data_IF_198455285863
#
_entry.id   IF_198455285863
#
_cell.length_a   1.000
_cell.length_b   1.000
_cell.length_c   1.000
_cell.angle_alpha   90.00
_cell.angle_beta   90.00
_cell.angle_gamma   90.00
#
_symmetry.space_group_name_H-M   'P 1'
#
loop_
_entity.id
_entity.type
_entity.pdbx_description
1 polymer ?
#
# COMPACT_ATOMS: atom_id res chain seq x y z
N UNK A 1 15.10 16.44 -11.15
CA UNK A 1 13.91 15.82 -10.55
C UNK A 1 14.28 14.93 -9.43
N UNK A 2 13.43 15.26 -8.83
CA UNK A 2 13.35 14.42 -7.26
C UNK A 2 12.32 13.37 -6.66
N UNK A 3 12.29 12.02 -6.26
CA UNK A 3 11.37 11.21 -6.03
C UNK A 3 10.70 12.22 -4.48
N UNK A 4 9.32 12.51 -4.34
CA UNK A 4 8.49 13.35 -3.40
C UNK A 4 8.53 12.11 -2.13
N UNK A 5 8.09 10.94 -2.21
CA UNK A 5 7.99 10.35 -1.34
C UNK A 5 7.27 9.05 -1.65
N UNK A 6 6.35 8.39 -0.95
CA UNK A 6 5.77 7.21 -0.90
C UNK A 6 4.44 7.45 -2.26
N UNK A 7 4.28 6.60 -3.55
CA UNK A 7 2.98 6.71 -3.98
C UNK A 7 1.92 6.31 -3.37
N UNK A 8 1.85 4.90 -3.75
CA UNK A 8 1.35 4.20 -3.41
C UNK A 8 1.60 2.51 -2.82
N UNK A 9 1.49 1.85 -2.48
CA UNK A 9 1.33 0.54 -2.03
C UNK A 9 0.56 -1.09 -2.85
N UNK A 10 0.75 -1.72 -3.32
CA UNK A 10 0.21 -2.39 -3.81
C UNK A 10 0.26 -3.99 -3.41
N UNK A 11 -0.72 -4.71 -3.03
CA UNK A 11 -0.64 -5.74 -2.09
C UNK A 11 -1.29 -7.11 -2.39
N UNK A 12 -1.40 -8.41 -2.06
CA UNK A 12 -2.07 -9.33 -2.73
C UNK A 12 -3.10 -10.10 -1.81
N UNK A 13 -4.31 -10.22 -1.95
CA UNK A 13 -5.35 -10.80 -1.14
C UNK A 13 -5.38 -12.37 -1.71
N UNK A 14 -6.22 -12.86 -0.77
CA UNK A 14 -6.94 -14.05 -0.94
C UNK A 14 -8.21 -14.13 -1.42
N UNK A 15 -8.94 -12.26 -1.03
CA UNK A 15 -10.42 -12.59 -1.03
C UNK A 15 -10.54 -10.79 -0.88
N UNK A 16 -11.13 -10.42 -2.01
CA UNK A 16 -11.73 -8.71 -2.51
C UNK A 16 -12.38 -8.69 -2.08
N UNK A 17 -13.80 -9.33 -1.32
CA UNK A 17 -14.66 -9.00 -0.29
C UNK A 17 -14.05 -8.50 1.20
N UNK A 18 -13.68 -9.59 1.34
CA UNK A 18 -13.12 -9.57 2.62
C UNK A 18 -11.80 -8.37 3.38
N UNK A 19 -11.30 -8.34 1.95
CA UNK A 19 -10.46 -6.75 2.13
C UNK A 19 -10.85 -5.92 1.95
N UNK A 20 -12.17 -5.51 1.31
CA UNK A 20 -13.50 -4.43 1.29
C UNK A 20 -13.63 -4.29 2.74
N UNK A 21 -14.01 -5.02 3.19
CA UNK A 21 -14.65 -5.30 4.60
C UNK A 21 -13.27 -4.77 5.69
N UNK A 22 -12.39 -5.18 5.92
CA UNK A 22 -10.94 -5.08 6.58
C UNK A 22 -10.57 -3.25 6.26
N UNK A 23 -10.32 -3.08 4.67
CA UNK A 23 -9.89 -1.83 4.64
C UNK A 23 -10.94 -0.85 5.03
N UNK A 24 -11.99 -0.70 4.29
CA UNK A 24 -13.33 0.64 4.06
C UNK A 24 -13.86 -0.04 5.64
N UNK A 25 -14.37 -0.71 6.58
CA UNK A 25 -15.34 -1.23 8.07
C UNK A 25 -14.49 -1.01 8.67
N UNK A 26 -13.12 -1.83 8.93
CA UNK A 26 -11.99 -2.13 9.87
C UNK A 26 -10.94 -0.42 10.02
N UNK A 27 -10.49 -0.48 8.93
CA UNK A 27 -9.03 0.65 8.77
C UNK A 27 -10.12 2.22 8.19
N UNK A 28 -10.95 2.26 7.96
CA UNK A 28 -11.97 3.77 7.16
C UNK A 28 -11.43 4.01 6.42
N UNK A 29 -11.10 3.61 5.42
CA UNK A 29 -10.45 3.88 3.89
C UNK A 29 -11.62 3.90 2.93
N UNK A 30 -11.49 5.12 1.64
CA UNK A 30 -11.85 5.07 1.01
C UNK A 30 -11.64 3.82 0.02
N UNK A 31 -12.50 3.16 -0.39
CA UNK A 31 -12.37 2.74 -1.47
C UNK A 31 -12.72 3.45 -3.18
N UNK A 32 -11.91 4.06 -3.23
CA UNK A 32 -11.71 5.23 -4.26
C UNK A 32 -11.75 4.40 -5.45
N UNK A 33 -11.16 2.84 -5.97
CA UNK A 33 -11.74 2.49 -7.42
C UNK A 33 -11.93 1.25 -7.34
N UNK A 34 -12.49 0.91 -7.73
CA UNK A 34 -13.23 -0.86 -7.56
C UNK A 34 -12.70 -1.25 -9.19
N UNK A 35 -11.62 -1.65 -10.25
CA UNK A 35 -11.23 -1.82 -11.33
C UNK A 35 -10.27 -3.80 -11.47
N UNK A 36 -9.82 -3.32 -12.16
CA UNK A 36 -9.34 -4.65 -12.65
C UNK A 36 -7.46 -4.58 -13.09
N UNK A 37 -6.71 -5.27 -12.63
CA UNK A 37 -5.64 -5.34 -13.21
C UNK A 37 -5.51 -5.14 -14.65
N UNK A 38 -4.69 -4.43 -15.48
CA UNK A 38 -4.68 -3.82 -17.10
C UNK A 38 -3.71 -5.43 -17.55
N UNK A 39 -2.73 -5.87 -16.76
CA UNK A 39 -2.14 -6.92 -16.92
C UNK A 39 -2.74 -8.32 -17.16
N UNK A 40 -4.05 -8.95 -16.03
CA UNK A 40 -4.31 -9.89 -15.80
C UNK A 40 -5.89 -9.47 -15.27
N UNK A 41 -6.67 -9.19 -16.85
CA UNK A 41 -8.14 -8.86 -16.10
C UNK A 41 -9.36 -9.68 -15.64
N UNK A 42 -8.74 -10.94 -15.17
CA UNK A 42 -9.61 -11.38 -14.20
C UNK A 42 -9.20 -11.52 -12.66
N UNK A 43 -8.50 -10.82 -12.86
CA UNK A 43 -8.06 -10.27 -11.13
C UNK A 43 -8.16 -8.58 -10.72
N UNK A 44 -8.75 -8.33 -9.81
CA UNK A 44 -9.11 -7.13 -9.20
C UNK A 44 -8.37 -6.45 -8.76
N UNK A 45 -8.19 -4.99 -8.99
CA UNK A 45 -7.16 -3.47 -8.96
C UNK A 45 -7.95 -3.14 -7.99
N UNK A 46 -7.80 -2.87 -6.33
CA UNK A 46 -9.02 -2.56 -5.56
C UNK A 46 -7.84 -1.17 -5.37
N UNK A 47 -8.52 0.18 -4.84
CA UNK A 47 -7.53 1.34 -4.28
C UNK A 47 -7.82 1.77 -3.24
N UNK A 48 -7.86 1.73 -2.00
CA UNK A 48 -8.08 2.18 -0.66
C UNK A 48 -7.26 3.59 -0.10
N UNK A 49 -7.72 4.58 0.10
CA UNK A 49 -7.02 5.93 -0.27
C UNK A 49 -7.77 6.53 1.39
N UNK A 50 -7.22 7.95 1.25
CA UNK A 50 -8.26 9.56 2.08
C UNK A 50 -9.15 9.43 1.33
N UNK A 51 -9.91 10.55 1.39
CA UNK A 51 -11.40 10.88 0.90
C UNK A 51 -11.08 11.00 -0.91
N UNK A 52 -10.07 11.29 -1.46
CA UNK A 52 -10.15 11.86 -2.65
C UNK A 52 -8.90 10.78 -3.31
N UNK A 53 -8.52 10.37 -2.49
CA UNK A 53 -7.35 9.32 -3.61
C UNK A 53 -6.06 9.82 -3.89
N UNK A 54 -5.70 10.85 -2.83
CA UNK A 54 -4.14 11.79 -2.98
C UNK A 54 -2.97 10.75 -2.87
N UNK A 55 -1.77 11.02 -3.84
CA UNK A 55 -0.77 10.37 -4.26
C UNK A 55 0.19 10.05 -2.36
N UNK A 56 0.31 8.97 -1.54
CA UNK A 56 1.11 8.82 -0.41
C UNK A 56 0.16 8.68 0.22
N UNK A 57 -1.06 8.16 -0.13
CA UNK A 57 -2.20 8.00 0.95
C UNK A 57 -2.95 6.12 0.28
N UNK A 58 -2.52 5.68 -0.77
CA UNK A 58 -2.67 4.50 -1.52
C UNK A 58 -2.52 3.26 -1.84
N UNK A 59 -3.44 2.57 -0.67
CA UNK A 59 -3.12 0.71 -0.50
C UNK A 59 -4.04 0.24 -2.01
N UNK A 60 -2.90 -0.60 -2.57
CA UNK A 60 -4.24 -1.25 -3.10
C UNK A 60 -3.91 -2.56 -3.84
N UNK A 61 -4.68 -3.35 -3.76
CA UNK A 61 -5.24 -5.01 -3.92
C UNK A 61 -5.22 -6.05 -5.00
N UNK A 62 -4.25 -6.90 -5.21
CA UNK A 62 -4.78 -7.85 -6.42
C UNK A 62 -5.12 -8.78 -5.83
N UNK A 63 -6.28 -9.72 -6.33
CA UNK A 63 -6.61 -11.06 -5.98
C UNK A 63 -6.34 -11.94 -7.05
N UNK A 64 -5.26 -12.27 -7.36
CA UNK A 64 -4.62 -13.10 -8.47
C UNK A 64 -5.11 -14.71 -8.58
N UNK A 65 -6.29 -15.22 -9.05
CA UNK A 65 -6.95 -16.08 -8.91
C UNK A 65 -5.73 -17.43 -8.72
N UNK A 66 -5.93 -18.54 -7.84
CA UNK A 66 -5.18 -19.55 -7.61
C UNK A 66 -3.97 -19.67 -7.08
N UNK A 67 -3.82 -17.93 -6.92
CA UNK A 67 -1.91 -17.45 -6.43
C UNK A 67 -2.80 -18.41 -5.06
N UNK A 68 -1.00 -19.07 -4.14
CA UNK A 68 -0.56 -19.95 -3.18
C UNK A 68 -0.67 -18.67 -1.71
N UNK A 69 -0.50 -18.64 -0.81
CA UNK A 69 -0.26 -18.18 0.56
C UNK A 69 1.61 -17.80 -0.10
N UNK A 70 1.60 -16.50 0.38
CA UNK A 70 2.98 -15.80 0.37
C UNK A 70 4.07 -16.68 1.44
N UNK A 71 5.30 -16.76 1.06
CA UNK A 71 6.41 -17.86 2.10
C UNK A 71 7.07 -16.66 2.04
N UNK A 72 7.27 -15.80 3.61
CA UNK A 72 7.95 -14.69 4.06
C UNK A 72 9.75 -15.14 4.35
N UNK A 73 10.12 -13.74 3.92
CA UNK A 73 11.79 -14.01 4.20
C UNK A 73 12.53 -13.44 3.87
N UNK A 74 13.69 -13.16 3.14
CA UNK A 74 14.18 -12.01 2.87
C UNK A 74 13.67 -11.24 1.54
N UNK A 75 14.07 -10.15 0.83
CA UNK A 75 14.23 -9.52 -0.23
C UNK A 75 12.59 -9.23 -0.60
N UNK A 76 11.75 -9.03 0.72
CA UNK A 76 10.55 -8.31 0.26
C UNK A 76 9.97 -7.33 1.08
N UNK A 77 8.75 -6.80 0.69
CA UNK A 77 8.16 -5.26 1.42
C UNK A 77 7.41 -6.48 2.47
N UNK A 78 8.26 -6.73 4.01
CA UNK A 78 8.06 -6.71 5.04
C UNK A 78 6.76 -5.98 5.72
N UNK A 79 6.46 -4.71 6.23
CA UNK A 79 5.63 -4.13 6.95
C UNK A 79 5.07 -3.24 6.15
N UNK A 80 3.99 -2.31 6.06
CA UNK A 80 3.56 -1.34 5.28
C UNK A 80 2.99 -0.28 7.01
N UNK A 81 3.41 0.72 7.20
CA UNK A 81 3.15 1.54 8.32
C UNK A 81 2.10 2.50 7.68
N UNK A 82 0.78 2.90 8.07
CA UNK A 82 0.03 3.89 8.17
C UNK A 82 0.03 5.16 9.02
N UNK A 83 0.10 6.20 8.83
CA UNK A 83 0.39 7.48 10.04
C UNK A 83 -0.80 7.65 10.36
N UNK A 84 -1.26 7.38 11.58
CA UNK A 84 -2.01 8.14 12.74
C UNK A 84 -1.56 9.45 13.52
N UNK A 85 -2.76 10.43 13.63
CA UNK A 85 -2.39 11.28 14.34
C UNK A 85 -1.49 11.74 15.19
N UNK A 86 -1.67 11.35 16.42
CA UNK A 86 -0.54 11.18 17.26
C UNK A 86 -0.49 9.96 18.21
N UNK A 87 0.14 9.41 19.63
CA UNK A 87 0.27 8.64 20.07
C UNK A 87 -1.05 8.43 21.17
N UNK A 88 -1.94 9.47 21.36
CA UNK A 88 -3.07 9.30 21.83
C UNK A 88 -4.20 8.48 21.05
N UNK A 89 -4.07 8.35 19.68
CA UNK A 89 -4.93 7.50 19.02
C UNK A 89 -4.64 5.63 18.93
N UNK A 90 -3.62 5.69 19.76
CA UNK A 90 -3.28 3.91 19.88
C UNK A 90 -3.94 3.71 20.92
N UNK A 91 -4.61 3.70 21.89
CA UNK A 91 -5.63 3.16 22.42
C UNK A 91 -6.94 3.44 21.63
N UNK A 92 -7.37 4.10 21.07
CA UNK A 92 -8.55 4.07 20.21
C UNK A 92 -7.97 2.56 19.23
N UNK A 93 -7.13 2.35 18.45
CA UNK A 93 -6.91 1.33 17.86
C UNK A 93 -6.52 0.73 18.36
N UNK A 94 -6.23 -0.34 19.13
CA UNK A 94 -6.32 -1.08 20.42
C UNK A 94 -7.71 -1.61 20.40
N UNK A 95 -8.84 -0.86 21.08
CA UNK A 95 -9.66 -1.16 20.96
C UNK A 95 -10.48 -1.49 20.09
N UNK A 96 -10.64 -0.32 19.13
CA UNK A 96 -11.07 -1.23 17.98
C UNK A 96 -10.74 -2.55 17.23
N UNK A 97 -9.61 -2.65 16.96
CA UNK A 97 -8.84 -3.86 16.80
C UNK A 97 -9.79 -5.25 17.52
N UNK A 98 -9.77 -4.77 18.90
CA UNK A 98 -10.31 -6.41 19.28
C UNK A 98 -11.60 -5.66 19.35
N UNK A 99 -12.38 -5.61 19.49
CA UNK A 99 -13.94 -4.79 18.65
C UNK A 99 -14.09 -5.68 17.47
N UNK A 100 -13.27 -5.57 16.15
CA UNK A 100 -13.50 -6.43 15.25
C UNK A 100 -12.42 -7.95 15.31
N UNK A 101 -11.94 -8.03 16.10
CA UNK A 101 -11.29 -9.86 16.23
C UNK A 101 -10.44 -9.50 15.21
N UNK A 102 -9.63 -7.91 15.13
CA UNK A 102 -7.61 -7.96 14.41
C UNK A 102 -7.14 -8.29 15.44
N UNK A 103 -6.14 -9.41 14.64
CA UNK A 103 -4.85 -9.77 15.20
C UNK A 103 -3.71 -8.51 15.38
N UNK A 104 -3.58 -7.95 16.71
CA UNK A 104 -2.19 -7.03 16.74
C UNK A 104 -1.28 -7.59 18.22
N UNK A 105 -0.74 -6.17 18.13
CA UNK A 105 0.35 -6.13 19.19
C UNK A 105 -0.49 -5.89 20.19
N UNK A 106 -0.26 -6.97 21.41
CA UNK A 106 -0.50 -6.12 23.13
C UNK A 106 -0.46 -4.63 23.54
N UNK A 107 0.94 -4.70 23.21
CA UNK A 107 1.06 -3.11 23.40
C UNK A 107 2.23 -2.14 22.20
N UNK A 108 2.44 -0.95 22.24
CA UNK A 108 3.20 -0.28 21.21
C UNK A 108 4.47 -0.72 21.55
N UNK A 109 5.74 -0.10 20.39
CA UNK A 109 7.01 -0.27 20.39
C UNK A 109 7.73 1.17 19.11
N UNK A 110 8.69 1.20 19.29
CA UNK A 110 9.66 2.11 19.17
C UNK A 110 10.66 1.70 18.13
N UNK A 111 10.49 2.60 16.86
CA UNK A 111 11.81 2.12 16.00
C UNK A 111 11.83 3.80 15.81
N UNK A 112 13.07 4.04 15.64
CA UNK A 112 14.00 5.18 15.55
C UNK A 112 13.45 6.38 16.07
N UNK A 113 12.98 6.46 17.73
CA UNK A 113 11.96 7.40 18.00
C UNK A 113 10.68 7.10 18.47
N UNK A 114 10.35 6.52 17.29
CA UNK A 114 8.25 7.20 16.45
C UNK A 114 7.90 5.39 17.12
N UNK A 115 6.81 5.46 17.69
CA UNK A 115 5.79 4.55 18.40
C UNK A 115 5.34 4.28 17.06
N UNK A 116 5.11 2.44 17.00
CA UNK A 116 4.20 1.92 16.32
C UNK A 116 3.41 0.81 17.00
N UNK A 117 2.28 0.93 16.29
CA UNK A 117 1.51 -0.49 16.82
C UNK A 117 1.45 -1.58 15.43
N UNK A 118 2.00 -2.68 15.67
CA UNK A 118 1.95 -3.66 14.38
C UNK A 118 0.43 -4.53 14.36
N UNK A 119 0.23 -5.20 13.43
CA UNK A 119 -1.52 -5.61 13.15
C UNK A 119 -1.35 -6.45 11.95
N UNK A 120 -2.31 -7.25 11.57
CA UNK A 120 -2.18 -8.16 10.46
C UNK A 120 -3.70 -8.34 9.97
N UNK A 121 -3.47 -8.28 8.39
CA UNK A 121 -5.10 -8.88 8.08
C UNK A 121 -5.08 -10.32 7.85
N UNK A 122 -6.66 -10.74 7.43
CA UNK A 122 -7.11 -12.55 7.62
C UNK A 122 -5.78 -13.21 6.54
N UNK A 123 -5.35 -12.35 6.14
CA UNK A 123 -4.33 -13.45 5.23
C UNK A 123 -3.11 -13.27 5.77
N UNK A 124 -2.46 -12.48 6.86
CA UNK A 124 -1.38 -12.62 8.04
C UNK A 124 -0.61 -11.41 7.15
N UNK A 125 -0.82 -10.52 6.32
CA UNK A 125 -0.17 -9.71 5.77
C UNK A 125 0.38 -8.67 6.66
N UNK A 126 1.57 -8.49 7.10
CA UNK A 126 2.12 -7.36 8.42
C UNK A 126 1.87 -5.95 7.69
N UNK A 127 1.14 -5.27 9.06
CA UNK A 127 0.99 -3.56 8.80
C UNK A 127 1.47 -3.14 10.51
N UNK A 128 1.34 -1.97 10.38
CA UNK A 128 1.62 -1.06 11.88
C UNK A 128 0.80 0.69 11.19
N UNK A 129 0.15 0.65 12.49
CA UNK A 129 0.00 2.08 12.66
C UNK A 129 1.09 2.74 13.33
N UNK A 130 1.43 3.93 12.64
CA UNK A 130 2.56 4.84 13.06
C UNK A 130 2.30 6.17 13.51
N UNK A 131 2.95 6.71 14.76
CA UNK A 131 2.18 7.85 15.44
C UNK A 131 2.76 8.96 14.14
N UNK A 132 2.47 9.99 13.94
CA UNK A 132 2.30 11.04 13.00
C UNK A 132 2.88 12.20 13.85
N UNK A 133 2.92 12.03 15.38
CA UNK A 133 2.84 13.49 16.33
C UNK A 133 4.43 13.90 16.21
N UNK A 134 5.88 13.20 15.55
CA UNK A 134 6.86 13.68 15.27
C UNK A 134 6.93 14.32 14.33
N UNK A 135 6.49 14.00 13.31
CA UNK A 135 6.48 13.90 11.86
C UNK A 135 6.62 15.40 11.69
N UNK A 136 7.99 16.14 10.71
CA UNK A 136 8.36 17.06 10.17
C UNK A 136 7.96 17.41 8.64
N UNK A 137 7.60 16.77 7.83
CA UNK A 137 7.37 16.81 6.74
C UNK A 137 6.21 16.61 6.18
N UNK A 138 5.56 16.88 5.15
CA UNK A 138 4.21 17.38 4.43
C UNK A 138 3.60 16.47 3.20
N UNK A 139 4.42 15.58 3.19
CA UNK A 139 4.36 14.27 1.91
C UNK A 139 3.12 13.70 2.41
N UNK A 140 2.20 13.96 1.76
CA UNK A 140 0.89 12.74 1.70
C UNK A 140 0.10 13.04 3.15
N UNK A 141 -0.14 14.48 3.57
CA UNK A 141 -1.35 15.04 4.52
C UNK A 141 -2.26 14.62 4.05
N UNK A 142 -2.95 13.34 4.09
CA UNK A 142 -4.44 12.89 3.92
C UNK A 142 -5.72 13.77 4.37
N UNK A 143 -6.57 13.88 3.91
CA UNK A 143 -7.97 14.13 4.35
C UNK A 143 -9.10 12.75 4.82
N UNK A 144 -9.12 12.80 6.17
CA UNK A 144 -9.93 11.46 6.30
C UNK A 144 -11.21 11.59 5.38
N UNK A 145 -11.25 10.06 4.89
CA UNK A 145 -12.88 9.84 4.38
C UNK A 145 -13.68 10.09 5.26
N UNK A 146 -15.03 10.84 4.53
CA UNK A 146 -15.81 11.95 5.25
C UNK A 146 -17.15 10.97 5.77
N UNK A 147 -17.27 9.49 5.16
CA UNK A 147 -18.09 8.47 5.41
C UNK A 147 -17.63 7.27 5.95
N UNK A 148 -16.26 7.56 6.40
CA UNK A 148 -15.52 6.90 7.36
C UNK A 148 -16.22 6.47 8.94
N UNK A 149 -16.14 4.99 9.19
CA UNK A 149 -16.68 4.44 11.03
C UNK A 149 -15.52 5.00 11.79
N UNK A 150 -14.23 5.63 11.14
CA UNK A 150 -12.95 5.95 12.39
C UNK A 150 -13.48 7.64 12.55
N UNK A 151 -12.76 8.03 13.41
CA UNK A 151 -13.67 9.28 14.07
C UNK A 151 -12.45 9.73 13.39
N UNK A 152 -12.95 11.23 12.83
CA UNK A 152 -10.76 12.08 12.21
C UNK A 152 -10.03 12.14 13.05
N UNK A 153 -10.37 12.49 14.05
CA UNK A 153 -8.81 12.42 15.03
C UNK A 153 -8.16 11.57 15.18
N UNK A 154 -8.70 9.98 14.93
CA UNK A 154 -7.96 9.13 15.25
C UNK A 154 -7.42 8.68 13.56
N UNK A 155 -7.83 8.89 12.31
CA UNK A 155 -8.03 8.43 10.96
C UNK A 155 -6.94 8.32 10.52
N UNK A 156 -6.42 7.54 9.78
CA UNK A 156 -5.10 7.41 8.84
C UNK A 156 -4.91 8.45 8.13
N UNK A 157 -3.90 8.85 7.93
CA UNK A 157 -3.33 10.20 7.06
C UNK A 157 -3.01 9.70 5.89
N UNK A 158 -2.29 8.37 5.88
CA UNK A 158 -1.57 8.02 4.86
C UNK A 158 -0.46 7.18 4.67
N UNK A 159 0.01 6.75 4.19
CA UNK A 159 1.11 6.12 4.39
C UNK A 159 2.16 6.29 5.32
N UNK A 160 2.92 5.53 5.82
CA UNK A 160 4.00 5.83 7.35
C UNK A 160 5.18 4.82 6.12
N UNK A 161 6.72 4.86 6.77
CA UNK A 161 7.33 3.95 6.52
C UNK A 161 7.33 2.54 6.06
N UNK A 162 7.93 2.30 5.07
CA UNK A 162 7.84 1.15 4.40
C UNK A 162 8.79 -0.05 4.71
N UNK A 163 8.87 -1.21 5.22
CA UNK A 163 9.74 -2.20 5.57
C UNK A 163 10.10 -2.86 5.16
N UNK A 164 11.48 -2.89 4.40
CA UNK A 164 11.71 -3.83 3.41
C UNK A 164 12.66 -4.92 4.44
N UNK A 165 12.64 -6.22 3.97
CA UNK A 165 13.94 -7.18 4.78
C UNK A 165 14.64 -7.82 3.39
N UNK A 166 16.03 -7.37 3.72
CA UNK A 166 16.73 -7.49 2.90
C UNK A 166 18.04 -8.86 3.11
N UNK A 167 18.52 -8.70 1.74
CA UNK A 167 19.50 -9.67 2.27
C UNK A 167 21.17 -9.09 2.32
N UNK A 168 21.03 -7.75 1.61
CA UNK A 168 22.40 -6.97 1.01
C UNK A 168 22.41 -6.29 0.94
N UNK A 169 22.54 -5.34 2.26
CA UNK A 169 22.68 -3.87 2.78
C UNK A 169 22.95 -2.94 2.08
N UNK A 170 24.33 -3.53 0.93
CA UNK A 170 25.04 -2.39 0.15
C UNK A 170 24.42 -2.20 -1.26
N UNK A 171 24.01 -2.80 -1.47
CA UNK A 171 22.93 -2.89 -2.82
C UNK A 171 22.23 -2.48 -2.50
N UNK A 172 21.22 -2.52 -1.29
CA UNK A 172 20.06 -1.74 -1.28
C UNK A 172 20.41 -0.13 -1.11
N UNK A 173 21.65 -0.07 -0.37
CA UNK A 173 21.30 1.42 0.08
C UNK A 173 22.09 2.24 -0.77
N UNK A 174 23.03 1.60 -2.13
CA UNK A 174 23.21 2.22 -3.81
C UNK A 174 22.06 2.63 -3.85
N UNK A 175 20.92 1.92 -4.01
CA UNK A 175 19.57 1.71 -4.86
C UNK A 175 18.91 3.64 -4.30
N UNK A 176 18.86 2.83 -2.79
CA UNK A 176 18.25 4.12 -2.44
C UNK A 176 18.66 5.32 -2.43
N UNK A 177 20.04 5.50 -2.10
CA UNK A 177 20.63 6.72 -1.82
C UNK A 177 21.19 7.17 -3.53
N UNK A 178 22.46 6.50 -4.30
CA UNK A 178 23.04 6.73 -5.41
C UNK A 178 21.81 6.61 -6.54
N UNK A 179 21.02 5.61 -6.83
CA UNK A 179 20.51 5.90 -7.67
C UNK A 179 19.08 6.66 -7.24
N UNK A 180 18.49 6.35 -6.68
CA UNK A 180 16.87 7.06 -5.83
C UNK A 180 16.91 8.48 -5.24
N UNK A 181 18.11 8.75 -4.90
CA UNK A 181 17.95 10.10 -4.36
C UNK A 181 17.89 10.10 -2.46
N UNK A 182 17.29 9.15 -2.01
CA UNK A 182 17.19 9.43 -0.73
C UNK A 182 18.46 9.23 0.07
N UNK A 183 18.16 9.85 1.29
CA UNK A 183 19.14 10.23 1.84
C UNK A 183 19.65 9.63 3.54
N UNK A 184 20.23 8.44 4.11
CA UNK A 184 20.12 7.81 5.18
C UNK A 184 20.20 8.79 6.16
N UNK A 185 18.88 8.86 7.39
CA UNK A 185 18.56 9.55 8.35
C UNK A 185 18.81 9.09 9.72
N UNK A 186 18.53 7.70 9.63
CA UNK A 186 18.93 7.04 10.86
C UNK A 186 19.20 5.55 10.82
N UNK A 187 19.79 5.29 11.69
CA UNK A 187 20.81 3.74 11.76
C UNK A 187 20.57 3.35 13.19
N UNK A 188 20.06 2.17 13.27
CA UNK A 188 20.46 0.90 14.88
C UNK A 188 20.65 -0.17 14.12
N UNK A 189 21.78 -0.65 14.25
CA UNK A 189 22.21 -2.09 13.85
C UNK A 189 22.34 -2.52 12.14
N UNK A 190 21.28 -3.43 12.29
CA UNK A 190 20.95 -3.52 10.94
C UNK A 190 19.83 -3.38 10.07
N UNK A 191 19.50 -2.18 11.17
CA UNK A 191 17.98 -1.46 10.58
C UNK A 191 18.41 0.08 10.06
N UNK A 192 18.04 0.25 9.25
CA UNK A 192 18.13 1.55 8.13
C UNK A 192 17.35 2.62 7.95
N UNK A 193 17.21 3.65 8.30
CA UNK A 193 16.09 4.34 7.67
C UNK A 193 16.73 5.61 6.80
N UNK A 194 15.80 5.67 5.82
CA UNK A 194 16.40 6.12 4.78
C UNK A 194 15.26 7.16 3.91
N UNK A 195 15.02 8.38 3.75
CA UNK A 195 13.70 9.61 3.47
C UNK A 195 14.25 10.01 2.26
N UNK A 196 12.93 10.53 1.29
CA UNK A 196 13.16 11.06 0.13
C UNK A 196 12.90 12.91 0.23
N UNK A 197 13.77 13.33 -0.36
CA UNK A 197 12.89 15.22 -0.39
C UNK A 197 12.78 15.80 0.77
N UNK A 198 13.23 15.06 2.35
CA UNK A 198 12.15 15.94 3.38
C UNK A 198 10.84 15.71 3.75
N UNK A 199 10.54 14.02 2.60
CA UNK A 199 8.98 14.29 2.69
C UNK A 199 8.50 13.68 3.87
N UNK A 200 9.11 13.66 5.44
CA UNK A 200 8.65 12.80 6.70
C UNK A 200 8.37 11.40 6.32
N UNK A 201 7.62 11.22 7.44
CA UNK A 201 7.31 9.78 7.44
C UNK A 201 6.64 9.02 6.43
N UNK A 202 5.77 10.38 5.63
CA UNK A 202 5.30 9.58 4.25
C UNK A 202 6.74 9.10 2.97
N UNK A 203 7.60 9.60 3.32
CA UNK A 203 8.66 9.09 2.37
C UNK A 203 9.94 8.76 2.75
N UNK A 204 9.17 7.74 3.93
CA UNK A 204 10.50 6.50 4.51
C UNK A 204 10.80 5.66 4.27
N UNK A 205 11.46 4.84 3.92
CA UNK A 205 11.95 3.32 3.41
C UNK A 205 12.60 2.87 5.01
N UNK A 206 12.31 2.01 5.58
CA UNK A 206 13.54 1.32 6.83
C UNK A 206 13.57 0.11 5.79
N UNK A 207 15.13 -0.23 5.89
CA UNK A 207 15.05 -2.01 5.51
C UNK A 207 16.25 -2.19 6.76
N UNK A 208 15.80 -3.73 7.06
CA UNK A 208 16.44 -4.43 7.92
C UNK A 208 16.75 -5.37 7.62
N UNK A 209 18.33 -5.80 7.53
CA UNK A 209 19.04 -6.75 7.04
C UNK A 209 19.27 -7.88 7.68
N UNK A 210 18.20 -9.01 7.05
CA UNK A 210 18.55 -10.24 7.18
C UNK A 210 19.29 -11.49 6.79
N UNK A 211 20.02 -12.19 7.16
CA UNK A 211 21.26 -12.75 6.72
C UNK A 211 21.08 -14.09 6.37
N UNK A 212 20.68 -14.82 7.16
CA UNK A 212 20.07 -16.23 7.29
C UNK A 212 18.68 -16.77 6.88
N UNK A 213 18.02 -15.99 6.53
CA UNK A 213 16.66 -16.52 6.17
C UNK A 213 16.49 -16.37 3.93
N UNK A 214 16.21 -17.53 3.51
CA UNK A 214 16.25 -17.85 2.51
C UNK A 214 15.03 -16.63 1.71
N UNK A 215 15.31 -16.46 0.40
CA UNK A 215 14.24 -15.54 -0.16
C UNK A 215 13.01 -15.65 0.33
N UNK A 216 12.10 -14.82 0.25
CA UNK A 216 10.48 -14.53 0.03
C UNK A 216 9.84 -14.93 -0.99
N UNK A 217 9.07 -15.97 -1.12
CA UNK A 217 8.05 -16.32 -2.46
C UNK A 217 6.34 -15.48 -2.31
N UNK A 218 6.46 -14.70 -3.49
CA UNK A 218 5.45 -13.65 -3.30
C UNK A 218 4.09 -14.65 -3.45
N UNK A 219 3.17 -13.89 -3.04
CA UNK A 219 1.65 -14.69 -2.67
C UNK A 219 0.46 -14.02 -2.28
N UNK A 220 -0.47 -14.45 -1.75
CA UNK A 220 -1.53 -13.44 -0.76
C UNK A 220 -0.66 -13.25 0.67
N UNK A 221 -0.86 -12.37 1.23
CA UNK A 221 -0.70 -11.93 2.38
C UNK A 221 0.78 -11.79 2.28
N UNK A 222 1.15 -11.25 0.52
CA UNK A 222 2.76 -10.10 1.10
C UNK A 222 2.14 -8.92 -0.12
N UNK A 223 3.00 -8.29 -0.06
CA UNK A 223 3.38 -6.89 -0.55
C UNK A 223 3.51 -7.54 -2.24
N UNK A 224 3.30 -6.72 -2.42
CA UNK A 224 3.49 -7.31 -4.58
C UNK A 224 4.75 -6.07 -5.14
N UNK A 225 4.32 -4.76 -4.73
CA UNK A 225 5.31 -3.97 -4.80
C UNK A 225 5.14 -2.22 -4.29
N UNK A 226 6.10 -1.40 -4.22
CA UNK A 226 5.71 -0.20 -3.68
C UNK A 226 6.20 0.65 -4.93
N UNK A 227 5.24 2.16 -4.53
CA UNK A 227 5.54 2.90 -6.16
C UNK A 227 6.10 4.40 -5.13
N UNK A 228 6.88 4.89 -6.14
CA UNK A 228 7.87 6.06 -4.94
C UNK A 228 6.99 7.41 -6.58
N UNK A 229 6.68 8.60 -6.17
CA UNK A 229 6.12 9.55 -6.36
C UNK A 229 7.20 10.68 -6.70
N UNK A 230 6.28 10.89 -8.19
CA UNK A 230 6.98 12.01 -9.07
C UNK A 230 6.35 13.30 -9.69
N UNK A 231 6.07 14.05 -10.17
CA UNK A 231 5.15 14.89 -10.17
C UNK A 231 4.48 14.80 -11.53
N UNK A 232 5.40 14.77 -12.39
CA UNK A 232 4.21 14.43 -13.85
C UNK A 232 5.46 13.40 -14.87
N UNK A 233 4.69 13.35 -16.14
CA UNK A 233 5.45 12.53 -17.20
C UNK A 233 6.86 12.91 -17.50
N UNK A 234 7.28 14.32 -17.29
CA UNK A 234 8.34 15.15 -17.83
C UNK A 234 9.74 14.32 -16.43
N UNK A 235 8.94 14.16 -15.54
CA UNK A 235 9.81 13.82 -14.31
C UNK A 235 10.07 12.17 -14.58
N UNK A 236 9.03 11.64 -14.96
CA UNK A 236 8.86 9.97 -15.24
C UNK A 236 9.57 10.01 -15.97
N UNK A 237 9.96 10.13 -17.06
CA UNK A 237 10.64 10.36 -18.64
C UNK A 237 12.20 10.25 -18.18
N UNK A 238 12.58 11.55 -17.13
CA UNK A 238 14.10 11.88 -16.57
C UNK A 238 14.42 10.33 -15.95
N UNK A 239 13.72 9.80 -14.84
CA UNK A 239 13.32 8.15 -14.26
C UNK A 239 13.98 7.24 -15.30
N UNK A 240 13.11 6.86 -16.12
CA UNK A 240 13.07 5.61 -16.87
C UNK A 240 14.81 6.30 -17.81
N UNK A 241 14.98 7.27 -17.97
CA UNK A 241 16.39 7.39 -19.29
C UNK A 241 17.44 7.12 -17.88
N UNK A 242 17.74 7.44 -16.79
CA UNK A 242 18.23 7.57 -15.62
C UNK A 242 18.60 5.79 -15.56
N UNK A 243 17.27 5.23 -15.49
CA UNK A 243 17.62 3.51 -14.68
C UNK A 243 17.71 3.06 -15.99
N UNK A 244 17.68 3.05 -17.02
CA UNK A 244 18.54 2.66 -18.23
C UNK A 244 20.07 3.10 -18.63
N UNK A 245 20.41 4.08 -18.55
CA UNK A 245 21.86 5.26 -18.17
C UNK A 245 22.62 3.95 -16.81
N UNK A 246 21.44 3.61 -16.00
CA UNK A 246 22.73 2.71 -14.89
C UNK A 246 22.71 1.39 -14.89
N UNK A 247 22.01 0.92 -16.51
CA UNK A 247 21.84 -0.60 -16.33
C UNK A 247 20.75 -1.17 -16.11
N UNK A 248 19.72 -0.36 -15.16
CA UNK A 248 18.37 -1.31 -15.00
C UNK A 248 17.70 -1.95 -15.77
N UNK A 249 16.90 -3.10 -16.02
CA UNK A 249 15.77 -3.45 -16.74
C UNK A 249 14.93 -3.04 -16.41
N UNK A 250 13.86 -1.91 -17.44
CA UNK A 250 12.22 -1.17 -16.58
C UNK A 250 11.17 -1.89 -17.56
N UNK A 251 10.35 -1.57 -16.97
CA UNK A 251 8.60 -1.78 -18.05
C UNK A 251 8.86 -0.77 -19.24
N UNK A 252 9.69 0.15 -19.58
CA UNK A 252 9.57 1.35 -20.13
C UNK A 252 8.18 2.13 -19.75
N UNK A 253 7.59 3.17 -20.01
CA UNK A 253 6.49 3.96 -19.91
C UNK A 253 5.56 2.96 -20.02
N UNK A 254 4.78 2.90 -18.65
CA UNK A 254 3.64 2.60 -18.74
C UNK A 254 1.96 3.52 -18.18
N UNK A 255 1.23 3.78 -19.61
CA UNK A 255 0.02 4.08 -19.07
C UNK A 255 -0.87 3.36 -18.04
N UNK A 256 -1.27 3.84 -16.82
CA UNK A 256 -2.10 2.98 -15.86
C UNK A 256 -3.55 3.69 -15.83
N UNK A 257 -3.72 4.56 -17.01
CA UNK A 257 -5.06 5.26 -16.97
C UNK A 257 -5.15 6.38 -15.89
N UNK A 258 -4.90 5.91 -14.66
CA UNK A 258 -5.31 6.96 -13.05
C UNK A 258 -4.26 8.39 -12.90
N UNK A 259 -2.81 7.21 -13.56
CA UNK A 259 -1.31 7.80 -13.20
C UNK A 259 -0.63 7.12 -14.24
N UNK A 260 1.25 7.31 -14.54
CA UNK A 260 1.85 6.58 -15.47
C UNK A 260 2.80 6.05 -14.62
N UNK A 261 3.44 5.39 -15.54
CA UNK A 261 4.43 4.59 -14.35
C UNK A 261 5.71 3.72 -14.94
N UNK A 262 6.80 3.87 -14.44
CA UNK A 262 8.22 2.39 -14.58
C UNK A 262 7.96 1.69 -13.72
N UNK A 263 8.47 0.73 -13.89
CA UNK A 263 8.79 -0.81 -13.16
C UNK A 263 10.21 -0.86 -13.42
N UNK A 264 10.83 -1.51 -12.22
CA UNK A 264 12.14 -2.18 -12.17
C UNK A 264 12.67 -2.71 -11.16
N UNK A 265 13.00 -3.83 -10.92
CA UNK A 265 13.60 -4.71 -9.90
C UNK A 265 15.58 -4.53 -9.81
N UNK A 266 15.59 -3.26 -8.42
CA UNK A 266 17.19 -3.24 -8.38
C UNK A 266 17.38 -4.33 -7.33
N UNK A 267 16.77 -5.12 -6.49
CA UNK A 267 17.40 -6.48 -6.32
C UNK A 267 16.38 -7.26 -6.71
N UNK A 268 16.91 -8.72 -6.27
CA UNK A 268 15.81 -9.71 -6.30
C UNK A 268 15.20 -9.97 -5.59
N UNK A 269 13.53 -9.93 -6.14
CA UNK A 269 11.87 -9.96 -5.33
C UNK A 269 11.62 -8.98 -4.62
N UNK A 270 12.23 -7.93 -4.54
CA UNK A 270 11.39 -6.31 -4.76
C UNK A 270 11.09 -6.08 -5.87
N UNK A 271 9.43 -5.43 -5.87
CA UNK A 271 9.58 -4.49 -7.16
C UNK A 271 9.30 -3.05 -6.68
N UNK A 272 10.06 -2.20 -7.61
CA UNK A 272 9.92 -0.90 -7.60
C UNK A 272 9.13 -0.22 -8.70
N UNK A 273 8.26 0.46 -8.09
CA UNK A 273 7.84 1.46 -9.33
C UNK A 273 7.99 3.13 -9.16
N UNK A 274 8.16 3.86 -10.18
CA UNK A 274 7.79 5.31 -10.03
C UNK A 274 6.54 5.66 -10.59
N UNK A 275 5.85 6.17 -10.03
CA UNK A 275 4.45 6.69 -10.60
C UNK A 275 4.48 8.18 -10.59
N UNK A 276 3.25 8.96 -11.41
CA UNK A 276 3.14 10.41 -11.66
C UNK A 276 2.13 10.55 -10.22
N UNK A 277 1.72 11.91 -9.77
CA UNK A 277 0.57 12.05 -8.87
C UNK A 277 -0.56 11.93 -9.56
N UNK A 278 -0.81 12.35 -11.15
CA UNK A 278 -2.11 12.08 -11.87
C UNK A 278 -1.94 11.73 -13.05
N UNK A 279 -3.45 11.56 -13.61
CA UNK A 279 -4.25 12.28 -14.20
C UNK A 279 -5.37 11.87 -12.32
N UNK A 280 -5.06 11.12 -11.63
CA UNK A 280 -6.20 10.69 -11.03
C UNK A 280 -7.34 9.78 -10.45
N UNK A 281 -8.16 9.31 -9.62
CA UNK A 281 -8.66 8.38 -10.14
C UNK A 281 -10.30 8.79 -10.19
N UNK A 282 -10.48 9.93 -10.15
CA UNK A 282 -11.63 10.48 -10.08
C UNK A 282 -12.15 11.21 -11.93
N UNK A 283 -11.56 10.29 -12.76
CA UNK A 283 -11.45 11.24 -14.10
C UNK A 283 -13.07 10.42 -15.07
N UNK A 284 -13.60 8.86 -14.70
CA UNK A 284 -14.22 8.27 -14.89
C UNK A 284 -15.59 8.10 -14.06
N UNK A 285 -15.48 8.63 -12.88
CA UNK A 285 -16.51 8.28 -12.15
C UNK A 285 -16.81 9.66 -11.06
N UNK A 286 -18.12 10.05 -10.60
CA UNK A 286 -18.04 11.02 -9.77
C UNK A 286 -17.86 10.32 -8.38
N UNK A 287 -17.19 11.47 -7.46
CA UNK A 287 -16.81 11.06 -6.26
C UNK A 287 -17.85 10.27 -5.32
N UNK A 288 -19.05 10.61 -5.00
CA UNK A 288 -20.33 10.03 -5.12
C UNK A 288 -20.38 8.41 -5.19
N UNK A 289 -20.35 8.04 -6.78
CA UNK A 289 -19.81 6.82 -7.17
C UNK A 289 -18.56 6.14 -7.46
N UNK A 290 -17.88 6.25 -6.54
CA UNK A 290 -16.64 6.36 -6.94
C UNK A 290 -16.35 4.70 -5.77
N UNK A 291 -15.67 3.82 -6.75
CA UNK A 291 -15.73 2.84 -5.72
C UNK A 291 -16.52 1.53 -5.64
N UNK A 292 -18.03 2.15 -6.17
CA UNK A 292 -19.39 1.15 -5.77
C UNK A 292 -19.48 -0.03 -6.92
N UNK A 293 -19.32 0.77 -8.25
CA UNK A 293 -19.39 0.15 -9.20
C UNK A 293 -17.74 -0.81 -10.16
N UNK A 294 -17.64 -1.83 -10.77
CA UNK A 294 -16.69 -2.27 -11.66
C UNK A 294 -16.50 -1.03 -12.49
N UNK A 295 -15.88 -0.07 -12.50
CA UNK A 295 -15.05 0.96 -13.63
C UNK A 295 -13.91 0.02 -14.44
N UNK A 296 -13.85 0.46 -15.76
CA UNK A 296 -12.60 -0.04 -16.43
C UNK A 296 -12.33 0.92 -17.14
N UNK A 297 -10.95 1.30 -17.46
CA UNK A 297 -10.05 2.23 -18.58
C UNK A 297 -11.25 2.22 -19.44
N UNK A 298 -10.97 3.05 -20.58
CA UNK A 298 -11.84 3.08 -21.77
C UNK A 298 -11.36 2.15 -22.53
N UNK A 299 -10.31 1.47 -22.85
CA UNK A 299 -9.78 0.44 -23.81
C UNK A 299 -10.18 -1.01 -23.57
N UNK A 300 -10.49 -1.34 -22.41
CA UNK A 300 -11.05 -2.40 -21.32
C UNK A 300 -12.80 -2.33 -21.46
N UNK A 301 -13.04 -1.81 -22.04
CA UNK A 301 -14.52 -1.38 -21.85
C UNK A 301 -15.33 -2.38 -23.05
N UNK A 302 -14.63 -2.73 -24.13
CA UNK A 302 -14.95 -3.54 -24.90
C UNK A 302 -15.45 -5.02 -24.34
N UNK A 303 -14.46 -4.94 -23.39
CA UNK A 303 -14.73 -6.58 -22.58
C UNK A 303 -15.45 -6.65 -21.52
N UNK A 304 -16.05 -5.75 -20.98
CA UNK A 304 -16.71 -5.61 -19.77
C UNK A 304 -17.42 -7.19 -19.54
N UNK A 305 -18.37 -7.47 -20.34
CA UNK A 305 -19.29 -9.00 -19.75
C UNK A 305 -17.97 -9.74 -19.62
N UNK A 306 -17.29 -10.19 -20.73
CA UNK A 306 -16.14 -11.34 -20.23
C UNK A 306 -15.31 -11.05 -18.88
N UNK A 307 -15.11 -9.35 -18.63
CA UNK A 307 -14.38 -9.23 -17.41
C UNK A 307 -15.30 -9.90 -16.37
N UNK A 308 -16.25 -9.15 -16.34
CA UNK A 308 -17.39 -9.55 -15.09
C UNK A 308 -17.70 -10.79 -14.88
N UNK A 309 -17.75 -11.82 -15.95
CA UNK A 309 -17.78 -13.20 -15.76
C UNK A 309 -16.85 -14.05 -14.97
N UNK A 310 -15.97 -13.37 -15.28
CA UNK A 310 -14.70 -13.81 -14.81
C UNK A 310 -13.90 -13.41 -13.35
N UNK A 311 -15.15 -12.70 -12.58
CA UNK A 311 -14.62 -12.02 -11.01
C UNK A 311 -15.70 -12.67 -10.56
N UNK A 312 -15.96 -12.84 -9.27
CA UNK A 312 -16.25 -12.75 -7.77
C UNK A 312 -16.52 -11.44 -7.60
N UNK A 313 -17.93 -11.62 -8.15
CA UNK A 313 -18.95 -10.35 -8.06
C UNK A 313 -19.36 -9.67 -6.47
N UNK A 314 -18.94 -8.51 -5.85
CA UNK A 314 -19.51 -8.07 -4.41
C UNK A 314 -19.99 -6.66 -4.34
N UNK A 315 -20.87 -6.32 -3.68
CA UNK A 315 -21.27 -4.96 -3.30
C UNK A 315 -20.25 -4.56 -2.53
N UNK A 316 -19.63 -3.21 -2.92
CA UNK A 316 -19.12 -2.16 -2.28
C UNK A 316 -19.58 -0.84 -1.81
N UNK A 317 -20.53 -0.74 -2.11
CA UNK A 317 -21.72 0.22 -1.51
C UNK A 317 -21.50 0.77 0.00
N UNK A 318 -21.39 1.95 0.71
CA UNK A 318 -20.80 2.44 1.95
C UNK A 318 -22.17 1.59 2.63
N UNK A 319 -23.44 1.76 2.62
CA UNK A 319 -24.48 1.25 3.40
C UNK A 319 -23.81 -0.37 3.63
N UNK A 320 -22.75 -1.53 3.20
CA UNK A 320 -22.90 -2.35 3.14
C UNK A 320 -21.80 -3.04 4.06
N UNK A 321 -20.78 -1.68 4.78
CA UNK A 321 -19.91 -1.82 5.26
C UNK A 321 -19.99 -2.35 6.80
N UNK A 322 -19.08 -4.00 7.20
CA UNK A 322 -20.09 -5.10 8.06
C UNK A 322 -19.84 -4.12 10.00
N UNK A 323 -20.63 -4.25 10.67
CA UNK A 323 -20.70 -4.66 11.75
C UNK A 323 -19.35 -5.12 12.61
N UNK A 324 -18.85 -4.99 13.90
CA UNK A 324 -18.01 -5.49 14.48
C UNK A 324 -18.20 -7.44 14.36
N UNK A 325 -19.77 -7.14 14.61
CA UNK A 325 -20.86 -8.36 14.63
C UNK A 325 -20.68 -9.08 13.87
N UNK A 326 -20.99 -8.67 12.84
CA UNK A 326 -20.55 -9.36 11.03
C UNK A 326 -19.59 -9.71 10.88
N UNK A 327 -18.51 -8.22 10.80
CA UNK A 327 -16.83 -9.12 10.49
C UNK A 327 -16.64 -10.10 10.89
N UNK A 328 -16.74 -10.12 12.38
CA UNK A 328 -16.31 -11.44 13.56
C UNK A 328 -16.69 -12.69 12.96
N UNK A 329 -17.65 -12.68 12.43
CA UNK A 329 -18.78 -14.27 12.00
C UNK A 329 -18.25 -14.31 10.67
N UNK A 330 -18.00 -13.73 9.78
CA UNK A 330 -17.38 -13.65 8.11
C UNK A 330 -16.01 -14.19 8.10
N UNK A 331 -15.40 -13.87 9.77
CA UNK A 331 -13.74 -14.18 9.42
C UNK A 331 -14.06 -15.70 10.01
N UNK A 332 -14.58 -15.72 11.20
CA UNK A 332 -14.62 -17.29 11.98
C UNK A 332 -15.15 -18.24 10.86
N UNK A 333 -16.41 -18.20 9.84
CA UNK A 333 -16.91 -18.89 9.12
C UNK A 333 -15.85 -19.52 8.30
N UNK A 334 -14.80 -18.79 7.89
CA UNK A 334 -13.83 -18.87 6.68
C UNK A 334 -12.48 -19.95 7.52
N UNK A 335 -11.91 -19.76 8.85
CA UNK A 335 -11.22 -20.39 9.37
C UNK A 335 -11.46 -22.09 9.50
N UNK A 336 -12.62 -22.23 8.72
CA UNK A 336 -13.36 -24.28 9.10
C UNK A 336 -13.30 -24.76 7.96
N UNK A 337 -12.71 -24.01 6.76
CA UNK A 337 -13.05 -24.30 5.59
C UNK A 337 -11.72 -24.09 4.57
#
# INVERSE_FOLDING_TARGET
MTIRGIHHLTTITSDSPKIFDFFSGVMGLHLIKKTVNQDDVRTYHLYFTDDMGSAGTVLTFFDFPGINKAIHGTDEITRTAFRIPSDASFDYWMKRFDEYGVKHDAETHEEFGVKYLDFEDFDGQLYALESNEKNTGTWAEGTPWQYSSVEPEHAILGLGAQLLTINNENAMHMVLTSVLGAKEVARDGDDVLYEFDNAGFGGQVHTRLVRLLPRGLQGYGNAHHFALAVDDETALNFWINRLRQLGFQDSGFVDRFYFKSVYFRPTPGILFEIATNGPGFLQDETYEEAGHHLELPPFLENMRDEIEAGLIPFNSAEDDLPSPEVFKKNVSDNAEN
#
